data_IF_225264470728
#
_entry.id   IF_225264470728
#
_cell.length_a   1.000
_cell.length_b   1.000
_cell.length_c   1.000
_cell.angle_alpha   90.00
_cell.angle_beta   90.00
_cell.angle_gamma   90.00
#
_symmetry.space_group_name_H-M   'P 1'
#
loop_
_entity.id
_entity.type
_entity.pdbx_description
1 polymer ?
#
# COMPACT_ATOMS: atom_id res chain seq x y z
N UNK A 1 22.17 -7.24 2.24
CA UNK A 1 21.41 -6.69 1.95
C UNK A 1 20.64 -5.97 3.48
N UNK A 2 20.09 -6.61 4.38
CA UNK A 2 19.74 -6.07 5.67
C UNK A 2 20.59 -5.22 6.46
N UNK A 3 21.43 -5.97 6.72
CA UNK A 3 22.58 -4.67 6.95
C UNK A 3 22.71 -3.73 6.61
N UNK A 4 23.13 -3.50 5.32
CA UNK A 4 22.92 -2.72 4.74
C UNK A 4 22.40 -1.58 4.41
N UNK A 5 20.81 -2.11 4.29
CA UNK A 5 19.76 -0.75 4.71
C UNK A 5 19.64 -0.13 5.78
N UNK A 6 20.11 -1.23 6.78
CA UNK A 6 19.54 -0.52 8.44
C UNK A 6 20.69 0.57 8.72
N UNK A 7 21.79 0.85 7.72
CA UNK A 7 23.13 1.81 7.94
C UNK A 7 22.31 3.21 6.79
N UNK A 8 21.42 2.98 6.06
CA UNK A 8 20.73 3.96 5.23
C UNK A 8 19.30 4.11 5.64
N UNK A 9 19.11 3.97 6.48
CA UNK A 9 17.61 4.67 7.15
C UNK A 9 17.59 6.22 7.55
N UNK A 10 18.71 7.03 7.84
CA UNK A 10 18.95 8.32 8.29
C UNK A 10 18.17 8.69 7.08
N UNK A 11 17.64 10.18 7.45
CA UNK A 11 16.96 11.01 6.68
C UNK A 11 17.56 12.93 7.43
N UNK A 12 18.21 13.03 6.26
CA UNK A 12 18.40 14.84 6.79
C UNK A 12 17.62 15.56 7.58
N UNK A 13 17.60 16.09 8.74
CA UNK A 13 16.64 16.91 9.48
C UNK A 13 16.18 17.67 8.52
N UNK A 14 16.53 18.86 8.06
CA UNK A 14 16.24 19.56 7.13
C UNK A 14 15.75 19.12 5.66
N UNK A 15 16.16 18.41 5.04
CA UNK A 15 14.61 17.60 4.59
C UNK A 15 13.23 17.20 4.81
N UNK A 16 13.59 16.75 6.19
CA UNK A 16 12.32 16.50 6.97
C UNK A 16 11.43 17.81 7.24
N UNK A 17 12.35 18.71 7.61
CA UNK A 17 11.76 20.34 8.31
C UNK A 17 11.00 20.65 7.00
N UNK A 18 11.69 20.86 6.21
CA UNK A 18 11.23 21.86 4.85
C UNK A 18 10.49 21.04 3.84
N UNK A 19 10.23 19.67 3.80
CA UNK A 19 10.19 19.31 2.74
C UNK A 19 8.51 18.59 3.12
N UNK A 20 8.94 17.73 4.03
CA UNK A 20 7.91 16.84 4.93
C UNK A 20 7.08 17.67 6.00
N UNK A 21 7.36 18.12 6.96
CA UNK A 21 6.77 18.61 7.57
C UNK A 21 5.86 20.15 7.68
N UNK A 22 7.09 21.15 6.87
CA UNK A 22 6.12 22.16 6.36
C UNK A 22 5.21 22.30 5.31
N UNK A 23 5.32 21.38 4.46
CA UNK A 23 5.04 21.42 3.28
C UNK A 23 4.16 19.74 3.32
N UNK A 24 2.66 19.81 3.80
CA UNK A 24 1.82 18.93 3.94
C UNK A 24 1.06 18.63 3.12
N UNK A 25 0.98 17.65 2.42
CA UNK A 25 -0.06 17.75 1.22
C UNK A 25 -0.99 16.57 1.71
N UNK A 26 -2.04 16.70 1.27
CA UNK A 26 -3.74 15.72 1.59
C UNK A 26 -3.07 14.53 0.51
N UNK A 27 -2.73 14.53 -0.37
CA UNK A 27 -2.51 13.31 -1.09
C UNK A 27 -1.03 12.40 -0.86
N UNK A 28 -1.05 11.57 -0.06
CA UNK A 28 -0.02 10.88 0.24
C UNK A 28 0.79 10.30 -0.88
N UNK A 29 0.12 9.77 -1.57
CA UNK A 29 1.57 9.28 -2.65
C UNK A 29 1.97 10.34 -3.52
N UNK A 30 1.13 11.46 -3.73
CA UNK A 30 2.10 12.91 -4.32
C UNK A 30 2.82 13.23 -3.59
N UNK A 31 2.80 13.38 -2.35
CA UNK A 31 4.26 13.73 -1.22
C UNK A 31 5.29 13.34 -1.37
N UNK A 32 5.00 11.44 -1.29
CA UNK A 32 5.92 10.65 -1.55
C UNK A 32 6.58 11.02 -2.83
N UNK A 33 6.31 11.36 -3.93
CA UNK A 33 6.94 11.52 -5.07
C UNK A 33 7.67 12.49 -5.33
N UNK A 34 6.63 13.80 -5.01
CA UNK A 34 7.48 15.20 -4.34
C UNK A 34 9.04 15.02 -3.45
N UNK A 35 8.56 14.20 -2.59
CA UNK A 35 10.23 14.15 -1.38
C UNK A 35 10.64 13.29 -2.11
N UNK A 36 10.64 12.09 -3.23
CA UNK A 36 11.13 10.86 -3.56
C UNK A 36 12.43 12.36 -4.76
N UNK A 37 11.58 13.26 -5.21
CA UNK A 37 12.53 13.47 -6.53
C UNK A 37 13.33 15.23 -5.94
N UNK A 38 12.84 15.58 -4.24
CA UNK A 38 13.58 16.24 -3.53
C UNK A 38 14.70 15.53 -3.35
N UNK A 39 14.97 14.84 -3.05
CA UNK A 39 16.38 13.95 -2.80
C UNK A 39 17.48 13.71 -3.30
N UNK A 40 16.92 14.08 -4.79
CA UNK A 40 18.15 14.47 -5.76
C UNK A 40 19.53 15.75 -5.36
N UNK A 41 18.62 16.38 -4.91
CA UNK A 41 19.19 17.72 -4.11
C UNK A 41 20.13 17.55 -3.27
N UNK A 42 20.00 16.30 -2.57
CA UNK A 42 20.79 15.80 -1.22
C UNK A 42 21.67 14.59 -1.80
N UNK A 43 21.94 14.39 -2.87
CA UNK A 43 23.21 13.41 -3.36
C UNK A 43 24.10 14.18 -3.84
N UNK A 44 24.97 14.08 -3.69
CA UNK A 44 26.42 14.13 -4.26
C UNK A 44 26.82 14.37 -5.50
N UNK A 45 26.11 13.45 -5.94
CA UNK A 45 26.51 12.92 -7.56
C UNK A 45 25.12 11.99 -8.07
N UNK A 46 24.03 12.88 -8.50
CA UNK A 46 22.98 12.36 -8.50
C UNK A 46 22.79 11.87 -10.17
N UNK A 47 23.33 12.51 -11.14
CA UNK A 47 23.60 12.22 -12.63
C UNK A 47 23.75 10.82 -12.42
N UNK A 48 24.66 10.23 -12.07
CA UNK A 48 25.71 9.28 -11.97
C UNK A 48 25.01 7.94 -11.96
N UNK A 49 24.53 7.53 -13.59
CA UNK A 49 23.76 6.39 -13.95
C UNK A 49 24.72 4.86 -14.26
N UNK A 50 26.31 5.14 -13.41
CA UNK A 50 26.72 3.38 -13.44
C UNK A 50 25.72 3.02 -12.52
N UNK A 51 25.91 1.43 -12.91
CA UNK A 51 24.98 0.08 -12.53
C UNK A 51 25.05 0.51 -10.89
N UNK A 52 26.65 0.28 -10.26
CA UNK A 52 26.65 0.41 -9.13
C UNK A 52 26.28 1.35 -8.33
N UNK A 53 26.68 2.70 -8.63
CA UNK A 53 26.01 3.62 -7.86
C UNK A 53 24.66 4.11 -7.78
N UNK A 54 24.19 3.18 -8.91
CA UNK A 54 22.45 3.29 -9.15
C UNK A 54 22.10 2.46 -8.44
N UNK A 55 22.63 1.04 -7.98
CA UNK A 55 22.27 0.37 -7.20
C UNK A 55 22.53 0.71 -5.56
N UNK A 56 23.06 1.22 -5.30
CA UNK A 56 23.49 1.79 -3.97
C UNK A 56 22.73 3.65 -3.50
N UNK A 57 22.45 3.89 -4.86
CA UNK A 57 21.27 4.75 -4.17
C UNK A 57 19.62 4.29 -4.61
N UNK A 58 19.84 3.10 -5.34
CA UNK A 58 18.20 2.59 -5.03
C UNK A 58 18.06 2.03 -3.60
N UNK A 59 19.09 1.51 -2.86
CA UNK A 59 19.35 1.07 -1.47
C UNK A 59 18.81 2.03 -0.73
N UNK A 60 19.63 3.22 -0.65
CA UNK A 60 19.35 4.31 -0.27
C UNK A 60 17.62 5.08 -0.19
N UNK A 61 17.46 4.57 -1.38
CA UNK A 61 15.88 5.22 -1.70
C UNK A 61 14.95 4.65 -0.39
N UNK A 62 14.67 2.81 -0.99
CA UNK A 62 14.49 2.14 -0.42
C UNK A 62 14.28 1.93 1.16
N UNK A 63 15.48 2.12 1.71
CA UNK A 63 15.51 2.54 3.29
C UNK A 63 14.56 3.89 3.54
N UNK A 64 14.72 4.88 3.00
CA UNK A 64 14.56 6.06 3.67
C UNK A 64 12.72 6.46 3.50
N UNK A 65 12.18 5.33 2.19
CA UNK A 65 10.76 5.50 2.30
C UNK A 65 9.57 5.53 3.19
N UNK A 66 9.82 4.16 3.94
CA UNK A 66 9.11 4.08 4.98
C UNK A 66 9.26 4.91 6.23
N UNK A 67 10.14 6.26 6.34
CA UNK A 67 10.60 7.16 6.71
C UNK A 67 9.38 8.33 6.44
N UNK A 68 9.94 8.21 5.55
CA UNK A 68 9.15 9.47 4.69
C UNK A 68 7.61 9.38 4.38
N UNK A 69 7.30 8.01 4.50
CA UNK A 69 5.81 7.85 4.45
C UNK A 69 5.38 8.00 5.81
N UNK A 70 5.48 7.63 6.60
CA UNK A 70 5.36 8.23 7.98
C UNK A 70 5.55 9.16 8.42
N UNK A 71 6.49 10.57 8.21
CA UNK A 71 6.48 11.58 8.35
C UNK A 71 5.38 12.37 7.15
N UNK A 72 5.14 11.95 6.45
CA UNK A 72 3.96 12.98 5.45
C UNK A 72 3.12 12.56 5.77
N UNK A 73 2.18 10.82 6.28
CA UNK A 73 1.39 10.85 7.21
C UNK A 73 0.98 11.99 8.28
N UNK A 74 1.88 11.46 9.15
CA UNK A 74 1.83 12.57 10.53
C UNK A 74 1.69 13.74 10.23
N UNK A 75 2.46 14.25 9.26
CA UNK A 75 2.19 15.71 8.87
C UNK A 75 0.91 16.21 8.45
N UNK A 76 0.27 15.25 7.47
CA UNK A 76 -1.09 15.38 6.78
C UNK A 76 -1.72 15.24 8.15
N UNK A 77 -1.95 14.45 9.00
CA UNK A 77 -2.77 14.12 10.11
C UNK A 77 -2.70 15.17 10.82
N UNK A 78 -1.53 15.63 11.36
CA UNK A 78 -0.95 16.96 12.07
C UNK A 78 -2.39 18.21 11.59
N UNK A 79 -1.93 18.78 10.01
CA UNK A 79 -2.41 19.99 9.20
C UNK A 79 -3.62 19.82 8.76
N UNK A 80 -4.15 18.66 8.46
CA UNK A 80 -5.54 18.69 7.97
C UNK A 80 -6.50 17.73 8.92
N UNK A 81 -5.99 16.86 10.01
CA UNK A 81 -6.88 16.18 11.07
C UNK A 81 -6.99 17.02 12.30
N UNK A 82 -5.97 17.99 12.26
CA UNK A 82 -6.08 18.93 13.39
C UNK A 82 -5.25 17.89 14.93
N UNK A 83 -4.76 16.58 14.83
CA UNK A 83 -3.93 15.71 15.59
C UNK A 83 -2.99 16.30 16.20
N UNK A 84 -2.55 15.74 16.96
CA UNK A 84 -0.96 16.05 17.68
C UNK A 84 0.46 15.63 16.96
N UNK A 85 0.89 16.54 16.13
CA UNK A 85 2.34 15.85 15.57
C UNK A 85 3.13 15.19 16.31
N UNK A 86 3.56 14.27 16.43
CA UNK A 86 4.80 13.41 16.31
C UNK A 86 5.68 12.89 15.81
N UNK A 87 6.96 12.58 15.94
CA UNK A 87 8.04 11.98 15.44
C UNK A 87 8.74 11.21 15.70
N UNK A 88 9.15 10.23 15.56
CA UNK A 88 10.08 9.03 16.09
C UNK A 88 11.15 8.77 14.96
N UNK A 89 12.29 8.64 15.53
CA UNK A 89 13.17 8.42 14.63
C UNK A 89 13.60 6.69 14.57
N UNK A 90 13.76 6.26 12.78
CA UNK A 90 14.26 4.86 12.49
C UNK A 90 14.97 4.25 13.41
N UNK A 91 15.14 3.18 14.11
CA UNK A 91 15.67 2.01 14.75
C UNK A 91 16.67 1.33 13.98
N UNK A 92 17.99 1.34 14.18
CA UNK A 92 19.14 0.80 12.69
C UNK A 92 18.35 -1.07 13.07
N UNK A 93 18.29 -1.44 14.37
CA UNK A 93 17.89 -2.86 14.68
C UNK A 93 16.38 -3.14 14.30
N UNK A 94 16.05 -2.46 13.56
CA UNK A 94 14.56 -2.93 13.36
C UNK A 94 14.52 -3.13 11.48
N UNK A 95 13.85 -4.20 11.38
CA UNK A 95 13.56 -4.41 9.94
C UNK A 95 12.81 -3.09 8.92
N UNK A 96 12.30 -3.01 7.74
CA UNK A 96 11.56 -2.18 7.73
C UNK A 96 10.38 -1.98 7.94
N UNK A 97 9.41 -2.96 8.16
CA UNK A 97 8.81 -3.27 8.50
C UNK A 97 8.06 -2.96 9.98
N UNK A 98 9.17 -3.26 10.90
CA UNK A 98 9.35 -3.12 12.39
C UNK A 98 9.14 -1.46 12.47
N UNK A 99 10.55 -0.96 11.67
CA UNK A 99 10.60 0.48 11.82
C UNK A 99 9.27 1.60 11.02
N UNK A 100 8.64 0.80 9.89
CA UNK A 100 7.17 1.58 9.54
C UNK A 100 5.93 1.87 10.84
N UNK A 101 6.23 0.37 11.08
CA UNK A 101 4.97 0.32 12.17
C UNK A 101 5.39 1.03 13.48
N UNK A 102 6.65 1.20 14.44
CA UNK A 102 6.91 1.84 14.72
C UNK A 102 7.14 3.48 14.78
N UNK A 103 6.98 3.86 13.84
CA UNK A 103 7.14 5.18 13.18
C UNK A 103 6.12 5.82 12.88
N UNK A 104 4.91 4.63 12.46
CA UNK A 104 3.24 5.18 12.16
C UNK A 104 3.02 5.24 13.63
N UNK A 105 3.05 4.56 14.50
CA UNK A 105 2.58 4.59 15.78
C UNK A 105 2.42 5.49 16.76
N UNK A 106 1.74 6.22 17.50
CA UNK A 106 2.42 7.68 18.69
C UNK A 106 3.17 6.57 19.88
N UNK A 107 3.05 5.46 19.94
CA UNK A 107 3.26 4.74 21.28
C UNK A 107 4.28 3.81 20.98
N UNK A 108 4.71 3.88 19.53
CA UNK A 108 5.74 2.94 19.09
C UNK A 108 5.77 1.23 18.96
N UNK A 109 4.31 0.93 19.34
CA UNK A 109 4.40 -0.25 19.86
C UNK A 109 3.60 -1.21 19.16
N UNK A 110 4.48 -2.40 18.66
CA UNK A 110 3.83 -3.43 17.56
C UNK A 110 4.17 -4.67 18.07
N UNK A 111 3.46 -5.84 17.64
CA UNK A 111 3.69 -7.27 17.58
C UNK A 111 4.66 -7.61 16.39
N UNK A 112 5.40 -8.68 17.04
CA UNK A 112 6.17 -9.68 16.22
C UNK A 112 5.48 -10.15 15.13
N UNK A 113 3.96 -10.58 15.38
CA UNK A 113 3.20 -10.93 14.21
C UNK A 113 2.78 -9.28 13.03
N UNK A 114 1.93 -8.67 13.83
CA UNK A 114 1.95 -7.19 12.73
C UNK A 114 3.16 -6.74 12.14
N UNK A 115 4.15 -7.28 12.65
CA UNK A 115 5.86 -6.91 12.04
C UNK A 115 5.91 -7.84 10.47
N UNK A 116 5.41 -9.10 10.33
CA UNK A 116 5.89 -10.14 9.73
C UNK A 116 4.94 -10.75 8.83
N UNK A 117 3.11 -9.66 9.20
CA UNK A 117 2.06 -9.48 8.23
C UNK A 117 2.55 -8.30 7.46
N UNK A 118 2.77 -7.12 7.99
CA UNK A 118 3.76 -6.11 7.13
C UNK A 118 4.70 -7.28 6.02
N UNK A 119 5.99 -7.25 6.83
CA UNK A 119 7.03 -8.03 5.91
C UNK A 119 6.18 -8.49 4.69
N UNK A 120 5.91 -9.56 5.07
CA UNK A 120 4.73 -10.50 3.91
C UNK A 120 4.30 -9.31 2.67
N UNK A 121 3.34 -8.74 3.20
CA UNK A 121 2.90 -7.48 2.62
C UNK A 121 3.61 -7.28 1.38
N UNK A 122 4.95 -6.41 1.78
CA UNK A 122 6.10 -5.86 1.52
C UNK A 122 6.64 -6.66 0.55
N UNK A 123 6.64 -7.75 0.77
CA UNK A 123 7.47 -9.15 0.05
C UNK A 123 6.51 -9.73 -1.16
N UNK A 124 5.37 -9.83 -1.18
CA UNK A 124 4.57 -9.96 -2.15
C UNK A 124 4.41 -8.59 -3.43
N UNK A 125 4.27 -7.61 -2.86
CA UNK A 125 4.14 -6.15 -3.60
C UNK A 125 5.42 -5.65 -4.63
N UNK A 126 6.77 -6.76 -4.03
CA UNK A 126 8.29 -5.92 -4.37
C UNK A 126 8.27 -6.67 -5.91
N UNK A 127 7.67 -7.07 -6.45
CA UNK A 127 7.70 -7.75 -8.14
C UNK A 127 6.65 -8.16 -7.95
N UNK A 128 6.15 -7.60 -9.78
CA UNK A 128 5.27 -8.24 -10.20
C UNK A 128 5.55 -8.16 -11.86
N UNK A 129 6.53 -8.55 -12.14
CA UNK A 129 7.33 -8.48 -13.76
C UNK A 129 7.35 -7.45 -14.63
N UNK A 130 7.99 -7.44 -15.77
CA UNK A 130 7.84 -6.29 -16.84
C UNK A 130 6.35 -5.92 -17.09
N UNK A 131 5.57 -6.65 -16.71
CA UNK A 131 4.17 -6.07 -17.69
C UNK A 131 3.64 -5.48 -16.41
N UNK A 132 4.30 -4.65 -15.02
CA UNK A 132 3.51 -3.73 -14.00
C UNK A 132 3.75 -2.43 -14.97
N UNK A 133 2.81 -1.70 -14.74
CA UNK A 133 2.73 -0.40 -15.89
C UNK A 133 3.88 0.67 -14.85
N UNK A 134 4.06 0.59 -13.59
CA UNK A 134 5.42 1.29 -12.82
C UNK A 134 6.49 0.73 -13.16
N UNK A 135 6.47 -0.47 -13.64
CA UNK A 135 8.37 -1.10 -14.15
C UNK A 135 8.55 -0.17 -15.31
N UNK A 136 7.33 -0.77 -16.42
CA UNK A 136 7.49 -0.22 -17.76
C UNK A 136 7.75 1.25 -17.74
N UNK A 137 7.20 2.10 -16.67
CA UNK A 137 7.11 3.62 -16.61
C UNK A 137 8.76 4.05 -16.35
N UNK A 138 9.31 3.20 -15.32
CA UNK A 138 10.58 3.43 -15.00
C UNK A 138 11.48 2.95 -16.01
N UNK A 139 11.77 1.61 -16.71
CA UNK A 139 12.40 1.32 -18.24
C UNK A 139 12.32 2.91 -18.89
N UNK A 140 11.32 3.05 -19.44
CA UNK A 140 10.83 3.74 -20.55
C UNK A 140 11.70 5.45 -19.61
N UNK A 141 11.51 6.04 -18.69
CA UNK A 141 12.02 6.94 -18.16
C UNK A 141 13.85 7.05 -18.43
N UNK A 142 14.38 5.41 -17.63
CA UNK A 142 15.75 5.31 -17.31
C UNK A 142 16.66 5.03 -18.55
N UNK A 143 15.49 4.88 -19.91
CA UNK A 143 16.54 4.55 -20.93
C UNK A 143 16.82 6.17 -21.67
N UNK A 144 16.18 6.97 -21.47
CA UNK A 144 16.97 8.08 -21.43
C UNK A 144 18.08 8.66 -20.98
N UNK A 145 18.81 7.89 -20.08
CA UNK A 145 19.70 8.05 -19.20
C UNK A 145 19.86 9.08 -18.17
N UNK A 146 18.83 9.55 -17.87
CA UNK A 146 18.26 10.17 -16.56
C UNK A 146 18.36 9.64 -15.00
N UNK A 147 18.33 10.40 -14.37
CA UNK A 147 18.85 9.79 -13.02
C UNK A 147 17.78 9.01 -12.55
N UNK A 148 18.32 7.90 -11.24
CA UNK A 148 17.34 7.37 -10.24
C UNK A 148 15.87 7.82 -9.88
N UNK A 149 16.39 9.10 -9.07
CA UNK A 149 14.99 10.10 -8.29
C UNK A 149 13.65 10.18 -9.38
N UNK A 150 14.44 10.97 -10.85
CA UNK A 150 13.15 11.12 -11.81
C UNK A 150 12.69 9.95 -11.76
N UNK A 151 13.63 8.56 -11.99
CA UNK A 151 13.05 7.02 -12.71
C UNK A 151 12.13 6.65 -11.71
N UNK A 152 12.14 6.62 -10.70
CA UNK A 152 11.36 6.15 -9.98
C UNK A 152 10.31 7.27 -8.93
N UNK A 153 10.32 8.47 -9.18
CA UNK A 153 8.96 9.52 -9.40
C UNK A 153 8.00 9.26 -10.24
N UNK A 154 8.50 8.57 -11.24
CA UNK A 154 7.54 8.42 -12.25
C UNK A 154 6.87 7.18 -11.90
N UNK A 155 7.92 6.11 -11.61
CA UNK A 155 7.05 4.96 -11.61
C UNK A 155 5.85 4.82 -10.36
N UNK A 156 6.24 6.21 -9.06
CA UNK A 156 5.48 6.11 -8.01
C UNK A 156 4.13 7.07 -8.51
N UNK A 157 4.64 7.74 -9.68
CA UNK A 157 3.29 8.69 -10.33
C UNK A 157 2.14 7.97 -11.17
N UNK A 158 3.21 6.96 -11.87
CA UNK A 158 1.91 5.54 -12.40
C UNK A 158 1.58 4.84 -11.06
N UNK A 159 2.17 4.29 -10.42
CA UNK A 159 1.47 3.44 -9.19
C UNK A 159 0.48 3.85 -8.63
N UNK A 160 0.15 5.45 -8.52
CA UNK A 160 -0.82 6.03 -7.52
C UNK A 160 -2.43 5.96 -8.30
N UNK A 161 -1.96 5.86 -9.42
CA UNK A 161 -3.66 6.00 -10.62
C UNK A 161 -4.11 4.71 -10.27
N UNK A 162 -5.55 5.03 -10.17
CA UNK A 162 -6.91 3.99 -9.62
C UNK A 162 -7.17 3.14 -10.50
N UNK A 163 -6.40 2.60 -11.55
CA UNK A 163 -6.21 1.38 -12.27
C UNK A 163 -5.42 0.71 -12.11
N UNK A 164 -4.41 0.89 -11.18
CA UNK A 164 -2.85 0.17 -10.71
C UNK A 164 -2.97 0.29 -9.13
N UNK A 165 -1.80 0.96 -8.24
CA UNK A 165 -1.83 0.35 -6.89
C UNK A 165 -3.12 1.33 -6.33
N UNK A 166 -3.63 1.80 -7.25
CA UNK A 166 -4.87 2.81 -6.21
C UNK A 166 -6.04 2.10 -5.62
N UNK A 167 -6.16 0.61 -6.36
CA UNK A 167 -6.82 -0.34 -6.46
C UNK A 167 -7.54 -0.91 -4.78
N UNK A 168 -6.16 -0.82 -4.01
CA UNK A 168 -6.01 -1.26 -2.95
C UNK A 168 -7.01 -0.42 -1.70
N UNK A 169 -6.70 1.27 -2.40
CA UNK A 169 -7.90 2.12 -1.51
C UNK A 169 -9.62 1.77 -1.96
N UNK A 170 -9.37 1.41 -3.05
CA UNK A 170 -10.80 1.34 -3.62
C UNK A 170 -11.29 -0.05 -2.84
N UNK A 171 -11.01 -1.08 -2.28
CA UNK A 171 -11.03 -2.47 -1.74
C UNK A 171 -11.66 -1.33 -0.04
N UNK A 172 -10.83 -0.87 0.20
CA UNK A 172 -11.03 -0.36 1.57
C UNK A 172 -12.36 0.48 1.35
N UNK A 173 -12.04 1.67 0.64
CA UNK A 173 -13.97 2.34 0.56
C UNK A 173 -15.05 1.88 0.52
N UNK A 174 -14.49 0.95 -0.73
CA UNK A 174 -15.59 -0.25 -0.93
C UNK A 174 -16.60 -0.87 0.02
N UNK A 175 -15.44 -1.79 1.07
CA UNK A 175 -15.81 -2.19 1.92
C UNK A 175 -16.55 -1.38 3.12
N UNK A 176 -16.19 -0.19 3.36
CA UNK A 176 -16.70 0.94 4.17
C UNK A 176 -18.09 1.06 3.62
N UNK A 177 -18.27 1.29 2.51
CA UNK A 177 -19.92 1.60 2.33
C UNK A 177 -20.30 0.19 2.30
N UNK A 178 -19.76 -0.82 1.89
CA UNK A 178 -20.86 -2.32 2.48
C UNK A 178 -21.25 -2.39 3.69
N UNK A 179 -20.30 -2.08 4.39
CA UNK A 179 -20.06 -2.02 6.03
C UNK A 179 -21.14 -1.27 6.36
N UNK A 180 -21.47 0.41 6.08
CA UNK A 180 -22.77 1.49 6.31
C UNK A 180 -24.01 0.23 5.63
N UNK A 181 -24.17 -0.29 4.48
CA UNK A 181 -24.91 -0.70 3.66
C UNK A 181 -25.83 -1.99 4.26
N UNK A 182 -24.97 -2.43 5.55
CA UNK A 182 -25.49 -3.93 5.74
C UNK A 182 -25.74 -3.67 6.98
N UNK A 183 -25.03 -2.37 8.47
CA UNK A 183 -25.08 -1.95 9.31
C UNK A 183 -24.21 -2.96 10.23
N UNK A 184 -23.02 -3.29 9.61
CA UNK A 184 -21.74 -3.46 10.45
C UNK A 184 -21.36 -5.21 10.23
N UNK A 185 -20.33 -5.41 10.97
CA UNK A 185 -19.75 -6.37 10.70
C UNK A 185 -20.90 -7.96 11.21
N UNK A 186 -21.90 -7.71 11.58
CA UNK A 186 -22.82 -8.55 12.49
C UNK A 186 -23.78 -9.12 11.40
N UNK A 187 -23.73 -8.52 10.21
CA UNK A 187 -24.47 -8.51 9.02
C UNK A 187 -25.10 -10.50 8.65
N UNK A 188 -25.64 -10.77 8.19
CA UNK A 188 -26.39 -11.84 7.60
C UNK A 188 -25.92 -11.72 6.38
N UNK A 189 -25.76 -13.32 5.72
CA UNK A 189 -25.25 -13.55 4.17
C UNK A 189 -26.18 -12.86 4.03
N UNK A 190 -27.83 -12.80 3.72
CA UNK A 190 -28.54 -11.91 2.50
C UNK A 190 -28.37 -10.57 2.67
N UNK A 191 -27.97 -9.56 3.58
CA UNK A 191 -27.77 -8.55 3.52
C UNK A 191 -26.28 -8.28 2.53
N UNK A 192 -25.33 -9.29 3.04
CA UNK A 192 -24.09 -8.92 2.46
C UNK A 192 -24.26 -9.52 1.03
N UNK A 193 -25.05 -10.42 0.49
CA UNK A 193 -25.53 -10.53 -0.92
C UNK A 193 -26.09 -9.70 -1.42
N UNK A 194 -27.18 -8.77 -1.15
CA UNK A 194 -28.04 -7.66 -1.79
C UNK A 194 -26.92 -5.87 -1.97
N UNK A 195 -26.12 -6.46 -0.95
CA UNK A 195 -24.95 -5.12 -1.10
C UNK A 195 -24.11 -6.19 -2.12
N UNK A 196 -23.57 -6.60 -2.56
CA UNK A 196 -23.14 -7.26 -3.68
C UNK A 196 -23.50 -7.02 -5.07
N UNK A 197 -24.57 -6.89 -5.01
CA UNK A 197 -25.95 -7.14 -5.92
C UNK A 197 -25.87 -5.66 -6.63
N UNK A 198 -26.18 -4.60 -5.20
CA UNK A 198 -25.88 -3.63 -5.45
C UNK A 198 -25.20 -2.70 -6.37
N UNK A 199 -23.38 -3.27 -5.62
CA UNK A 199 -22.06 -2.80 -6.18
C UNK A 199 -22.13 -3.36 -7.63
N UNK A 200 -22.58 -4.28 -7.65
CA UNK A 200 -22.89 -4.87 -9.41
C UNK A 200 -23.88 -4.33 -10.63
N UNK A 201 -24.10 -3.57 -9.48
CA UNK A 201 -25.76 -2.58 -10.32
C UNK A 201 -25.49 -0.99 -10.40
N UNK A 202 -24.26 -0.95 -9.86
CA UNK A 202 -24.01 0.60 -9.68
C UNK A 202 -24.64 1.49 -8.74
N UNK A 203 -25.54 0.78 -7.71
CA UNK A 203 -26.22 1.55 -6.82
C UNK A 203 -25.52 1.88 -5.70
N UNK A 204 -24.53 0.98 -5.41
CA UNK A 204 -23.43 1.19 -4.22
C UNK A 204 -21.85 1.52 -4.48
N UNK A 205 -21.66 2.75 -3.49
CA UNK A 205 -20.30 3.16 -3.68
C UNK A 205 -20.14 3.95 -4.45
N UNK A 206 -19.10 3.92 -5.55
CA UNK A 206 -18.79 4.56 -6.36
C UNK A 206 -19.31 4.55 -7.68
N UNK A 207 -20.63 3.65 -8.08
CA UNK A 207 -21.56 3.50 -8.29
C UNK A 207 -20.61 2.94 -10.51
N UNK A 208 -19.49 2.60 -9.96
CA UNK A 208 -19.31 1.74 -11.59
C UNK A 208 -19.45 0.58 -11.60
N UNK A 209 -20.16 -0.32 -11.00
CA UNK A 209 -20.75 -1.81 -10.94
C UNK A 209 -19.41 -2.90 -11.22
N UNK A 210 -18.13 -2.12 -10.28
CA UNK A 210 -17.28 -2.98 -10.06
C UNK A 210 -17.36 -3.46 -8.53
N UNK A 211 -16.83 -4.66 -8.00
CA UNK A 211 -16.38 -5.21 -7.47
C UNK A 211 -14.77 -5.00 -7.14
N UNK A 212 -14.10 -4.22 -6.06
CA UNK A 212 -12.78 -4.20 -5.86
C UNK A 212 -12.22 -4.76 -5.35
N UNK A 213 -10.61 -5.76 -5.73
CA UNK A 213 -10.39 -6.41 -4.95
C UNK A 213 -10.77 -8.01 -6.10
N UNK A 214 -11.30 -8.31 -6.90
CA UNK A 214 -11.79 -9.04 -7.89
C UNK A 214 -11.20 -8.90 -8.92
N UNK A 215 -10.76 -10.19 -9.62
CA UNK A 215 -10.29 -10.55 -11.04
C UNK A 215 -8.76 -10.14 -11.15
N UNK A 216 -7.88 -10.29 -12.24
CA UNK A 216 -6.72 -10.46 -12.66
C UNK A 216 -6.72 -10.34 -13.98
N UNK A 217 -5.49 -9.53 -14.57
CA UNK A 217 -5.14 -9.43 -15.74
C UNK A 217 -4.35 -10.90 -16.26
N UNK A 218 -3.37 -11.12 -15.09
CA UNK A 218 -2.65 -12.78 -15.71
C UNK A 218 -3.26 -13.83 -14.74
N UNK A 219 -3.80 -13.80 -13.49
CA UNK A 219 -4.48 -14.77 -12.81
C UNK A 219 -5.78 -15.10 -13.17
N UNK A 220 -6.56 -16.38 -13.52
CA UNK A 220 -7.08 -16.31 -13.63
C UNK A 220 -8.56 -17.74 -12.82
N UNK A 221 -7.72 -18.18 -11.64
CA UNK A 221 -8.06 -19.14 -10.79
C UNK A 221 -8.23 -18.77 -9.56
N UNK A 222 -6.94 -18.62 -9.38
CA UNK A 222 -6.26 -17.79 -7.85
C UNK A 222 -4.94 -17.03 -8.10
N UNK A 223 -5.41 -15.90 -7.26
CA UNK A 223 -3.92 -15.22 -7.21
C UNK A 223 -3.14 -15.49 -5.49
N UNK A 224 -2.08 -16.23 -5.82
CA UNK A 224 -1.91 -17.69 -4.66
C UNK A 224 -1.15 -16.37 -3.60
N UNK A 225 -1.01 -14.76 -3.93
CA UNK A 225 -0.47 -13.72 -2.91
C UNK A 225 -1.78 -13.32 -2.08
N UNK A 226 -2.84 -13.53 -2.89
CA UNK A 226 -4.14 -13.11 -2.00
C UNK A 226 -4.40 -14.54 -0.69
N UNK A 227 -4.10 -15.97 -1.13
CA UNK A 227 -3.89 -16.68 -0.37
C UNK A 227 -3.27 -16.90 1.14
N UNK A 228 -1.86 -15.99 0.14
CA UNK A 228 -0.76 -15.96 1.54
C UNK A 228 -1.65 -15.20 2.72
N UNK A 229 -1.62 -13.49 1.99
CA UNK A 229 -2.15 -12.83 2.98
C UNK A 229 -3.51 -12.53 3.48
N UNK A 230 -4.21 -13.91 3.33
CA UNK A 230 -5.60 -14.35 4.21
C UNK A 230 -4.99 -14.96 4.69
N UNK A 231 -3.94 -16.15 5.09
CA UNK A 231 -3.68 -17.29 5.82
C UNK A 231 -3.26 -15.84 6.94
N UNK A 232 -2.04 -15.13 6.78
CA UNK A 232 -1.53 -14.15 7.76
C UNK A 232 -2.44 -13.13 8.34
N UNK A 233 -3.16 -12.79 7.82
CA UNK A 233 -4.92 -11.74 8.37
C UNK A 233 -5.73 -12.88 9.30
N UNK A 234 -5.49 -14.08 9.21
CA UNK A 234 -6.43 -14.94 9.84
C UNK A 234 -6.04 -14.83 11.41
N UNK A 235 -4.10 -15.39 11.54
CA UNK A 235 -3.52 -15.38 12.77
C UNK A 235 -3.06 -13.84 13.14
N UNK A 236 -3.12 -13.00 12.91
CA UNK A 236 -3.20 -11.40 13.51
C UNK A 236 -4.43 -11.37 14.15
N UNK A 237 -5.93 -11.24 13.37
CA UNK A 237 -7.25 -11.24 13.76
C UNK A 237 -7.39 -11.84 14.88
N UNK A 238 -7.06 -13.50 15.19
CA UNK A 238 -7.29 -14.11 16.31
C UNK A 238 -6.34 -13.33 17.61
N UNK A 239 -4.89 -12.98 16.84
CA UNK A 239 -4.20 -12.72 18.49
C UNK A 239 -5.02 -11.29 19.05
N UNK A 240 -5.12 -10.11 17.72
CA UNK A 240 -5.60 -9.07 18.18
C UNK A 240 -7.33 -8.86 18.21
N UNK A 241 -8.11 -9.79 18.34
CA UNK A 241 -9.54 -10.31 18.85
C UNK A 241 -10.04 -9.41 18.12
N UNK A 242 -9.48 -9.30 16.13
CA UNK A 242 -10.25 -8.52 15.52
C UNK A 242 -10.97 -9.97 14.56
N UNK A 243 -11.47 -11.02 15.21
CA UNK A 243 -11.74 -12.65 14.55
C UNK A 243 -13.64 -12.31 13.55
N UNK A 244 -13.90 -11.33 14.04
CA UNK A 244 -15.20 -10.67 13.74
C UNK A 244 -15.44 -9.73 12.05
N UNK A 245 -14.31 -8.96 12.50
CA UNK A 245 -13.94 -8.16 11.17
C UNK A 245 -13.69 -9.49 10.00
N UNK A 246 -12.03 -9.88 10.33
CA UNK A 246 -11.88 -10.84 9.52
C UNK A 246 -13.18 -11.84 8.47
N UNK A 247 -14.11 -12.74 9.82
CA UNK A 247 -15.07 -13.40 9.23
C UNK A 247 -15.89 -12.63 8.28
N UNK A 248 -16.34 -11.46 8.40
CA UNK A 248 -17.01 -10.73 7.93
C UNK A 248 -16.19 -10.70 5.96
N UNK A 249 -14.96 -10.34 6.30
CA UNK A 249 -14.24 -10.17 4.78
C UNK A 249 -14.48 -11.59 3.65
N UNK A 250 -14.06 -12.45 4.80
CA UNK A 250 -14.29 -13.73 4.14
C UNK A 250 -15.60 -14.50 3.66
N UNK A 251 -16.75 -14.09 4.72
CA UNK A 251 -17.94 -14.54 4.09
C UNK A 251 -18.50 -13.15 2.35
N UNK A 252 -17.65 -11.80 2.55
CA UNK A 252 -18.21 -10.89 1.68
C UNK A 252 -17.19 -11.73 -0.02
N UNK A 253 -16.11 -12.59 0.32
CA UNK A 253 -15.25 -12.44 -0.57
C UNK A 253 -16.37 -14.34 -1.28
N UNK A 254 -16.36 -14.59 -0.15
CA UNK A 254 -17.22 -16.41 -0.99
C UNK A 254 -18.51 -15.77 -1.54
N UNK A 255 -19.46 -14.25 -1.14
CA UNK A 255 -21.07 -14.39 -1.48
C UNK A 255 -20.84 -13.61 -2.76
N UNK A 256 -19.60 -12.03 -2.62
CA UNK A 256 -19.10 -11.92 -3.94
C UNK A 256 -18.39 -12.87 -5.13
N UNK A 257 -18.37 -14.14 -4.76
CA UNK A 257 -18.09 -14.99 -6.27
C UNK A 257 -18.91 -15.47 -6.61
N UNK A 258 -19.73 -16.07 -5.80
CA UNK A 258 -20.93 -16.97 -5.85
C UNK A 258 -21.61 -16.23 -6.76
N UNK A 259 -22.48 -14.18 -6.82
CA UNK A 259 -23.03 -13.78 -6.82
C UNK A 259 -22.63 -13.28 -8.68
N UNK A 260 -21.18 -13.50 -8.56
CA UNK A 260 -20.52 -13.08 -9.79
C UNK A 260 -20.38 -14.08 -10.98
N UNK A 261 -20.51 -15.42 -10.48
CA UNK A 261 -20.60 -16.11 -10.96
C UNK A 261 -22.34 -16.75 -12.10
N UNK A 262 -23.02 -16.24 -10.81
CA UNK A 262 -24.78 -16.01 -11.17
C UNK A 262 -25.04 -14.83 -12.18
N UNK A 263 -24.53 -13.73 -12.39
CA UNK A 263 -24.51 -12.54 -12.88
C UNK A 263 -23.86 -12.70 -14.38
N UNK A 264 -22.59 -12.79 -13.84
CA UNK A 264 -21.74 -12.77 -15.07
C UNK A 264 -21.11 -13.92 -15.88
N UNK A 265 -21.77 -15.39 -15.44
CA UNK A 265 -21.21 -16.77 -15.67
C UNK A 265 -20.40 -17.09 -15.61
N UNK A 266 -19.14 -16.62 -14.30
CA UNK A 266 -17.95 -16.45 -14.16
C UNK A 266 -17.28 -15.85 -12.94
N UNK A 267 -17.06 -16.74 -11.97
CA UNK A 267 -16.06 -15.86 -10.83
C UNK A 267 -15.43 -15.49 -10.91
N UNK A 268 -14.99 -14.54 -10.47
CA UNK A 268 -13.33 -13.71 -10.56
C UNK A 268 -12.74 -14.02 -9.61
N UNK A 269 -11.07 -14.20 -9.48
CA UNK A 269 -10.42 -14.73 -8.11
C UNK A 269 -10.41 -13.70 -7.39
N UNK A 270 -10.29 -13.52 -6.60
CA UNK A 270 -9.73 -12.34 -5.45
C UNK A 270 -8.18 -11.95 -6.02
N UNK A 271 -7.96 -10.63 -5.91
CA UNK A 271 -6.77 -10.60 -5.96
C UNK A 271 -6.13 -10.17 -4.45
N UNK A 272 -4.61 -9.63 -5.07
CA UNK A 272 -4.22 -9.17 -3.59
C UNK A 272 -4.34 -8.04 -2.57
N UNK A 273 -4.94 -7.25 -3.47
CA UNK A 273 -5.37 -5.91 -2.86
C UNK A 273 -6.85 -5.89 -1.83
N UNK A 274 -6.91 -7.05 -1.68
CA UNK A 274 -8.64 -7.53 -1.33
C UNK A 274 -8.09 -7.72 0.38
N UNK A 275 -7.26 -8.33 0.51
CA UNK A 275 -6.40 -8.18 2.16
C UNK A 275 -5.54 -7.86 2.35
N UNK A 276 -4.21 -7.25 1.28
CA UNK A 276 -3.49 -6.02 2.07
C UNK A 276 -3.67 -5.14 2.29
#
# INVERSE_FOLDING_TARGET
FCNVVRHCYTIPDDFVEMNLLRFPGKNLMNKLQDAVLTLYNYDDDPDNTDVYQTLVKGVNLLAKLPSIACYAYQSKVHYYDRESLFIHYANPEYSIAENFLSLLRKDQKFTSKEANLLDTILMLHADHGGGNNSTFTNVVIASTGTDIYSTVCGGIGSLKGPRHGGANIKVAEMMDAVLAETGGYDADDKKIRQSVEKLMAGELYDRSGLVYGFGHAVYTVSDPRAEVLKACCMEVAKEQKHTRELDFYIRFERIAKEVMEEIKGKALPTNVDFYS
#
